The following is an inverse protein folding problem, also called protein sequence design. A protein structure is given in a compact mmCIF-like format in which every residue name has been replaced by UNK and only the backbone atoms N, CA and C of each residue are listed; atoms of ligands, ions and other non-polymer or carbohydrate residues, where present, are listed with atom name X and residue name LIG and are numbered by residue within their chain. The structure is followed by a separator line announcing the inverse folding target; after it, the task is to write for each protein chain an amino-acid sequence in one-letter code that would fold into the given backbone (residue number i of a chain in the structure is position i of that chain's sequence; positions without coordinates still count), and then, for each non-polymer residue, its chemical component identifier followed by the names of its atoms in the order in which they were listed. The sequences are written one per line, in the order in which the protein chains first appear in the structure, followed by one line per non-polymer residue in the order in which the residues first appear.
data_IF_221012692928
#
_entry.id   IF_221012692928
#
_cell.length_a   1.000
_cell.length_b   1.000
_cell.length_c   1.000
_cell.angle_alpha   90.00
_cell.angle_beta   90.00
_cell.angle_gamma   90.00
#
_symmetry.space_group_name_H-M   'P 1'
#
loop_
_entity.id
_entity.type
_entity.pdbx_description
1 polymer ?
#
# COMPACT_ATOMS: atom_id res chain seq x y z
N UNK A 1 -13.70 23.87 7.47
CA UNK A 1 -12.63 23.25 6.35
C UNK A 1 -13.22 21.69 6.47
N UNK A 2 -12.05 21.20 5.88
CA UNK A 2 -12.84 19.60 5.63
C UNK A 2 -12.49 18.46 7.01
N UNK A 3 -11.49 19.35 7.44
CA UNK A 3 -11.81 18.53 9.06
C UNK A 3 -12.85 18.66 9.83
N UNK A 4 -13.29 20.20 9.77
CA UNK A 4 -14.81 20.71 10.96
C UNK A 4 -15.69 19.51 10.25
N UNK A 5 -15.65 19.88 9.15
CA UNK A 5 -16.94 19.17 8.83
C UNK A 5 -17.03 17.89 8.88
N UNK A 6 -15.82 16.91 8.83
CA UNK A 6 -15.50 15.22 8.98
C UNK A 6 -15.79 14.76 10.66
N UNK A 7 -15.50 16.34 11.27
CA UNK A 7 -15.71 15.98 12.74
C UNK A 7 -17.33 16.57 13.35
N UNK A 8 -17.56 16.88 12.57
CA UNK A 8 -19.66 16.79 12.73
C UNK A 8 -19.97 15.79 12.58
N UNK A 9 -19.61 15.39 11.45
CA UNK A 9 -20.24 13.81 11.02
C UNK A 9 -19.76 12.80 11.27
N UNK A 10 -18.76 12.52 12.36
CA UNK A 10 -18.10 11.56 13.07
C UNK A 10 -18.71 11.66 14.61
N UNK A 11 -19.48 12.95 15.09
CA UNK A 11 -19.88 13.27 16.59
C UNK A 11 -20.57 11.94 16.93
N UNK A 12 -20.31 11.38 18.32
CA UNK A 12 -20.97 11.01 18.88
C UNK A 12 -20.89 9.35 18.46
N UNK A 13 -19.55 9.36 17.64
CA UNK A 13 -19.80 7.90 17.19
C UNK A 13 -18.49 6.99 17.67
N UNK A 14 -17.80 7.75 18.49
CA UNK A 14 -16.44 6.61 19.15
C UNK A 14 -14.90 6.52 18.09
N UNK A 15 -15.25 7.31 17.34
CA UNK A 15 -14.14 7.44 16.15
C UNK A 15 -13.31 8.64 16.29
N UNK A 16 -11.85 8.54 16.31
CA UNK A 16 -11.22 8.89 16.33
C UNK A 16 -10.57 9.51 15.57
N UNK A 17 -11.16 11.12 14.99
CA UNK A 17 -10.47 11.39 13.65
C UNK A 17 -9.35 12.12 13.88
N UNK A 18 -8.20 12.09 12.87
CA UNK A 18 -6.86 12.49 12.57
C UNK A 18 -6.88 13.36 12.03
N UNK A 19 -6.07 14.10 11.40
CA UNK A 19 -5.94 14.92 10.28
C UNK A 19 -4.65 14.94 9.64
N UNK A 20 -4.28 14.22 8.24
CA UNK A 20 -3.94 13.78 6.96
C UNK A 20 -3.95 14.34 5.93
N UNK A 21 -3.30 15.23 5.48
CA UNK A 21 -3.15 15.05 3.98
C UNK A 21 -2.64 14.79 3.17
N UNK A 22 -3.70 14.37 1.96
CA UNK A 22 -3.82 13.45 1.24
C UNK A 22 -4.32 14.01 0.17
N UNK A 23 -3.80 13.22 -0.91
CA UNK A 23 -4.02 13.71 -3.03
C UNK A 23 -5.58 13.30 -2.77
N UNK A 24 -5.82 12.14 -2.14
CA UNK A 24 -7.14 11.40 -2.65
C UNK A 24 -7.39 10.47 -1.46
N UNK A 25 -8.55 9.74 -1.51
CA UNK A 25 -8.55 8.97 -0.33
C UNK A 25 -8.96 7.04 -0.50
N UNK A 26 -7.82 6.99 -1.07
CA UNK A 26 -7.57 4.99 -1.19
C UNK A 26 -6.32 4.56 -0.02
N UNK A 27 -6.90 4.89 1.18
CA UNK A 27 -5.43 4.10 2.48
C UNK A 27 -5.31 2.89 2.04
N UNK A 28 -6.12 1.39 1.33
CA UNK A 28 -5.88 0.69 1.27
C UNK A 28 -4.69 0.20 0.22
N UNK A 29 -4.44 0.97 -0.39
CA UNK A 29 -3.16 1.32 -1.26
C UNK A 29 -1.86 2.21 -1.00
N UNK A 30 -2.30 4.00 -0.27
CA UNK A 30 -1.53 4.35 0.26
C UNK A 30 -0.88 4.47 1.36
N UNK A 31 -1.65 3.34 2.09
CA UNK A 31 -1.58 2.93 3.64
C UNK A 31 -0.31 1.87 4.02
N UNK A 32 0.11 1.64 5.01
CA UNK A 32 0.98 1.09 5.32
C UNK A 32 0.12 -0.79 5.52
N UNK A 33 1.13 -2.00 4.64
CA UNK A 33 0.94 -3.08 5.09
C UNK A 33 1.06 -3.37 6.79
N UNK A 34 0.88 -3.47 7.12
CA UNK A 34 1.63 -3.69 8.91
C UNK A 34 1.76 -5.25 8.61
N UNK A 35 2.60 -5.50 9.18
CA UNK A 35 3.91 -6.84 9.60
C UNK A 35 4.22 -7.05 10.92
N UNK A 36 3.63 -8.51 11.68
CA UNK A 36 3.81 -8.66 13.05
C UNK A 36 5.09 -9.81 12.93
N UNK A 37 5.30 -9.95 14.55
CA UNK A 37 6.01 -11.17 14.58
C UNK A 37 5.67 -11.70 16.11
N UNK A 38 6.09 -13.55 15.99
CA UNK A 38 5.41 -14.33 17.39
C UNK A 38 5.80 -13.33 18.66
N UNK A 39 6.45 -12.59 18.77
CA UNK A 39 6.62 -11.33 20.30
C UNK A 39 5.85 -10.65 20.50
N UNK A 40 5.20 -10.23 19.73
CA UNK A 40 4.08 -9.09 19.26
C UNK A 40 4.47 -7.66 18.74
N UNK A 41 5.17 -7.67 18.45
CA UNK A 41 5.85 -6.75 17.56
C UNK A 41 5.15 -5.70 16.97
N UNK A 42 5.10 -4.85 15.95
CA UNK A 42 4.06 -4.36 14.67
C UNK A 42 5.21 -3.23 14.23
N UNK A 43 5.28 -3.56 12.60
CA UNK A 43 5.98 -2.54 11.93
C UNK A 43 5.08 -2.81 10.67
N UNK A 44 5.22 -1.19 10.09
CA UNK A 44 4.79 -1.38 8.93
C UNK A 44 5.71 -1.41 7.54
N UNK A 45 5.37 -1.99 6.78
CA UNK A 45 5.85 -1.67 5.47
C UNK A 45 5.09 -0.87 4.54
N UNK A 46 6.19 0.33 4.07
CA UNK A 46 5.62 1.62 3.45
C UNK A 46 6.44 1.83 1.69
N UNK A 47 5.14 1.45 1.13
CA UNK A 47 5.32 0.91 -0.79
C UNK A 47 5.72 2.25 -0.98
N UNK A 48 6.42 2.47 -1.93
CA UNK A 48 5.82 3.63 -3.02
C UNK A 48 5.08 3.45 -3.67
N UNK A 49 4.26 4.95 -3.72
CA UNK A 49 2.91 5.20 -4.72
C UNK A 49 3.26 6.05 -5.26
N UNK A 50 2.42 5.94 -6.54
CA UNK A 50 2.44 6.47 -7.87
C UNK A 50 1.36 6.92 -8.40
N UNK A 51 0.22 6.41 -8.10
CA UNK A 51 -1.13 6.64 -8.38
C UNK A 51 -1.51 5.54 -9.55
N UNK A 52 -1.62 4.30 -9.50
CA UNK A 52 -1.70 2.83 -10.17
C UNK A 52 -0.80 3.54 -11.59
N UNK A 53 0.20 4.30 -11.71
CA UNK A 53 1.16 4.08 -13.08
C UNK A 53 1.48 5.48 -13.14
N UNK A 54 1.84 6.14 -12.46
CA UNK A 54 2.72 7.54 -12.26
C UNK A 54 2.41 8.64 -13.80
N UNK A 55 3.33 8.91 -14.36
CA UNK A 55 3.27 9.25 -15.53
C UNK A 55 2.42 8.73 -16.94
N UNK A 56 2.57 7.62 -16.81
CA UNK A 56 2.58 6.34 -17.46
C UNK A 56 1.07 5.76 -17.27
N UNK A 57 0.31 6.69 -17.20
CA UNK A 57 -1.81 6.37 -17.35
C UNK A 57 -1.90 6.23 -15.40
N UNK A 58 -1.43 6.89 -14.80
CA UNK A 58 -1.76 6.95 -13.58
C UNK A 58 -2.94 7.99 -13.38
N UNK A 59 -4.09 7.63 -12.51
CA UNK A 59 -4.89 8.42 -12.62
C UNK A 59 -4.80 9.99 -12.17
N UNK A 60 -4.18 10.54 -11.34
CA UNK A 60 -3.99 12.10 -10.85
C UNK A 60 -2.52 12.03 -10.85
N UNK A 61 -2.22 13.68 -10.65
CA UNK A 61 -1.17 14.40 -10.37
C UNK A 61 -1.33 15.50 -9.31
N UNK A 62 -1.03 16.08 -8.53
CA UNK A 62 0.60 15.09 -7.45
C UNK A 62 -0.25 14.28 -6.96
N UNK A 63 0.87 12.92 -6.47
CA UNK A 63 0.41 12.32 -5.29
C UNK A 63 1.07 12.04 -4.41
N UNK A 64 2.05 13.31 -4.03
CA UNK A 64 3.23 12.79 -2.90
C UNK A 64 2.49 13.32 -1.91
N UNK A 65 1.14 13.38 -1.33
CA UNK A 65 0.89 13.56 0.15
C UNK A 65 0.29 12.13 0.14
N UNK A 66 -0.04 10.98 -0.63
CA UNK A 66 -0.59 9.58 -0.58
C UNK A 66 0.63 9.12 -0.37
N UNK A 67 1.55 9.03 -1.59
CA UNK A 67 3.33 8.52 -1.05
C UNK A 67 3.98 8.93 0.68
N UNK A 68 2.99 9.51 0.93
CA UNK A 68 3.12 10.10 2.88
C UNK A 68 2.11 9.55 4.02
N UNK A 69 1.60 8.74 3.23
CA UNK A 69 -0.09 8.18 4.28
C UNK A 69 0.91 7.29 4.78
N UNK A 70 1.02 6.29 4.65
CA UNK A 70 1.92 5.22 5.13
C UNK A 70 2.94 6.02 6.27
N UNK A 71 3.85 6.93 5.77
CA UNK A 71 4.67 7.46 7.08
C UNK A 71 4.13 7.82 7.90
N UNK A 72 3.21 8.68 7.79
CA UNK A 72 2.02 9.24 8.96
C UNK A 72 1.65 8.94 9.78
N UNK A 73 0.74 7.95 9.28
CA UNK A 73 0.22 6.28 9.86
C UNK A 73 0.96 6.16 10.86
N UNK A 74 2.29 5.44 10.60
CA UNK A 74 3.14 4.68 11.37
C UNK A 74 3.71 5.54 12.28
N UNK A 75 3.82 6.81 11.99
CA UNK A 75 4.10 7.67 13.19
C UNK A 75 3.40 7.88 14.24
N UNK A 76 1.98 8.04 14.15
CA UNK A 76 1.11 8.22 15.05
C UNK A 76 0.57 6.93 16.13
N UNK A 77 0.73 5.75 15.28
CA UNK A 77 0.94 4.55 15.98
C UNK A 77 2.27 4.09 16.50
N UNK A 78 3.36 4.79 16.26
CA UNK A 78 4.71 4.61 17.01
C UNK A 78 5.39 3.45 16.40
N UNK A 79 4.94 2.47 15.29
CA UNK A 79 5.52 1.54 14.66
C UNK A 79 6.22 1.65 13.90
N UNK A 80 7.52 0.98 14.07
CA UNK A 80 8.52 0.81 13.11
C UNK A 80 8.01 0.74 11.67
N UNK A 81 9.03 1.25 10.65
CA UNK A 81 9.10 1.46 9.19
C UNK A 81 9.76 1.07 8.42
N UNK A 82 9.59 0.04 7.36
CA UNK A 82 10.37 -0.67 6.24
C UNK A 82 9.88 0.51 4.51
N UNK A 83 10.75 0.94 4.32
CA UNK A 83 10.52 1.82 2.90
C UNK A 83 10.95 0.71 1.85
N UNK A 84 9.90 0.26 0.74
CA UNK A 84 10.75 -0.07 -0.08
C UNK A 84 11.11 0.84 -1.38
N UNK A 85 12.53 1.65 -1.75
CA UNK A 85 12.92 2.40 -2.63
C UNK A 85 12.95 1.91 -3.70
N UNK A 86 12.29 2.48 -4.55
CA UNK A 86 12.51 2.37 -6.14
C UNK A 86 11.44 1.50 -6.63
N UNK A 87 10.87 0.56 -5.40
CA UNK A 87 9.88 -0.37 -5.95
C UNK A 87 8.27 0.09 -5.21
N UNK A 88 7.45 0.16 -6.62
CA UNK A 88 5.56 0.58 -6.41
C UNK A 88 4.82 -0.64 -5.98
N UNK A 89 3.88 -0.40 -4.83
CA UNK A 89 3.23 -1.59 -4.78
C UNK A 89 2.14 -1.12 -3.72
N UNK A 90 0.81 -1.15 -4.41
CA UNK A 90 -0.72 -1.01 -3.93
C UNK A 90 -1.24 -2.28 -2.96
N UNK A 91 -1.53 -1.94 -1.20
CA UNK A 91 -1.71 -2.47 -1.17
C UNK A 91 -2.82 -3.81 -1.17
N UNK A 92 -3.58 -3.20 -2.25
CA UNK A 92 -4.91 -3.95 -2.77
C UNK A 92 -4.85 -4.30 -3.60
N UNK A 93 -3.75 -4.60 -4.54
CA UNK A 93 -2.93 -5.11 -5.41
C UNK A 93 -2.73 -6.80 -5.14
N UNK A 94 -2.58 -7.16 -3.49
CA UNK A 94 -2.04 -8.59 -3.13
C UNK A 94 -2.70 -9.19 -1.68
N UNK A 95 -2.93 -10.05 -1.81
CA UNK A 95 -3.69 -10.79 -0.60
C UNK A 95 -2.80 -11.78 -0.03
N UNK A 96 -2.90 -11.52 1.04
CA UNK A 96 -2.40 -13.07 2.14
C UNK A 96 -3.07 -13.90 2.96
N UNK A 97 -2.64 -14.87 2.92
CA UNK A 97 -2.80 -16.06 4.01
C UNK A 97 -2.50 -15.92 5.17
N UNK A 98 -1.33 -15.35 6.03
CA UNK A 98 -0.83 -15.12 6.86
C UNK A 98 0.09 -16.93 6.99
N UNK A 99 0.59 -18.05 5.98
CA UNK A 99 0.92 -18.94 6.28
C UNK A 99 2.28 -19.28 5.32
N UNK A 100 2.46 -18.19 4.37
CA UNK A 100 3.71 -18.03 3.37
C UNK A 100 2.50 -18.27 2.18
N UNK A 101 1.79 -17.35 2.00
CA UNK A 101 1.26 -17.50 0.30
C UNK A 101 0.51 -16.39 0.47
N UNK A 102 0.87 -15.87 -1.00
CA UNK A 102 0.26 -14.59 -1.52
C UNK A 102 -0.46 -14.86 -3.07
N UNK A 103 -1.68 -14.00 -3.30
CA UNK A 103 -2.28 -13.75 -4.62
C UNK A 103 -2.37 -12.52 -5.09
N UNK A 104 -1.36 -12.26 -6.07
CA UNK A 104 -2.22 -11.40 -7.13
C UNK A 104 -2.19 -11.54 -8.58
N UNK A 105 -2.05 -10.55 -9.16
CA UNK A 105 -2.61 -10.57 -10.69
C UNK A 105 -1.23 -10.24 -11.33
N UNK A 106 -0.54 -10.98 -12.95
CA UNK A 106 0.36 -10.23 -13.46
C UNK A 106 -0.23 -9.14 -14.30
N UNK A 107 -1.55 -8.89 -14.53
CA UNK A 107 -1.56 -7.26 -15.40
C UNK A 107 -1.21 -5.92 -14.37
N UNK A 108 -1.61 -6.26 -13.01
CA UNK A 108 -1.02 -5.26 -12.20
C UNK A 108 0.47 -4.98 -12.35
N UNK A 109 1.00 -6.09 -11.27
CA UNK A 109 2.47 -6.16 -11.24
C UNK A 109 3.56 -6.01 -12.18
N UNK A 110 3.21 -6.62 -12.79
CA UNK A 110 4.16 -6.84 -14.35
C UNK A 110 3.98 -5.98 -15.08
N UNK A 111 2.83 -4.95 -15.13
CA UNK A 111 2.41 -3.66 -15.37
C UNK A 111 3.75 -2.75 -15.59
N UNK A 112 4.32 -2.70 -17.13
CA UNK A 112 5.23 -1.34 -17.14
C UNK A 112 5.16 0.00 -16.74
N UNK A 113 4.11 0.40 -16.12
CA UNK A 113 4.05 1.71 -15.38
C UNK A 113 3.76 1.82 -13.93
N UNK A 114 4.39 0.09 -13.33
CA UNK A 114 4.94 0.03 -11.66
C UNK A 114 6.21 -0.40 -11.67
N UNK A 115 7.15 -1.42 -11.95
CA UNK A 115 8.19 -1.89 -11.61
C UNK A 115 9.53 -2.15 -12.95
N UNK A 116 8.89 -1.40 -14.10
CA UNK A 116 9.56 -1.93 -15.55
C UNK A 116 10.94 -2.38 -15.42
N UNK A 117 11.66 -2.17 -14.39
CA UNK A 117 12.84 -2.08 -14.27
C UNK A 117 13.24 -3.36 -13.24
N UNK A 118 12.46 -4.37 -13.08
CA UNK A 118 12.13 -5.77 -12.28
C UNK A 118 11.82 -6.92 -13.67
N UNK A 119 12.19 -8.12 -13.03
CA UNK A 119 11.92 -9.44 -13.60
C UNK A 119 10.84 -9.47 -12.82
N UNK A 120 10.03 -10.39 -12.91
CA UNK A 120 8.96 -11.20 -12.33
C UNK A 120 9.63 -11.85 -10.81
N UNK A 121 10.78 -12.64 -10.88
CA UNK A 121 11.69 -13.23 -9.96
C UNK A 121 12.00 -12.53 -8.81
N UNK A 122 12.30 -11.08 -9.51
CA UNK A 122 13.00 -9.74 -8.73
C UNK A 122 12.14 -9.11 -7.58
N UNK A 123 10.62 -9.07 -8.54
CA UNK A 123 9.34 -8.14 -7.84
C UNK A 123 8.99 -9.48 -6.85
N UNK A 124 9.33 -10.95 -6.78
CA UNK A 124 8.74 -12.35 -5.72
C UNK A 124 9.70 -11.79 -4.87
N UNK A 125 10.67 -11.48 -5.02
CA UNK A 125 11.92 -11.30 -4.04
C UNK A 125 11.79 -10.51 -2.82
N UNK A 126 11.54 -9.22 -3.51
CA UNK A 126 10.58 -8.05 -2.49
C UNK A 126 9.28 -8.55 -2.01
N UNK A 127 8.40 -9.47 -2.73
CA UNK A 127 7.53 -9.68 -1.61
C UNK A 127 7.69 -10.60 -0.36
N UNK A 128 8.64 -11.13 -0.52
CA UNK A 128 8.88 -12.62 0.00
C UNK A 128 9.34 -11.74 1.44
N UNK A 129 10.58 -11.02 1.02
CA UNK A 129 11.92 -10.21 1.67
C UNK A 129 10.59 -9.04 2.92
N UNK A 130 9.32 -8.95 2.36
CA UNK A 130 8.46 -7.92 3.12
C UNK A 130 7.15 -8.39 3.51
N UNK A 131 7.10 -9.58 3.31
CA UNK A 131 5.77 -10.06 3.76
C UNK A 131 5.70 -11.54 4.00
N UNK A 132 6.87 -12.17 4.40
CA UNK A 132 7.15 -13.44 4.81
C UNK A 132 6.57 -14.61 4.20
N UNK A 133 6.63 -14.50 2.80
CA UNK A 133 5.71 -15.22 2.42
C UNK A 133 6.87 -16.95 1.59
N UNK A 134 6.60 -17.72 1.13
CA UNK A 134 7.23 -18.54 0.36
C UNK A 134 6.56 -18.72 -0.99
N UNK A 135 5.24 -18.52 -1.38
CA UNK A 135 4.62 -18.91 -2.70
C UNK A 135 3.92 -17.47 -3.55
N UNK A 136 3.96 -17.23 -4.25
CA UNK A 136 3.27 -16.67 -5.32
C UNK A 136 2.15 -16.94 -6.23
N UNK A 137 0.80 -16.69 -5.83
CA UNK A 137 -0.09 -17.37 -7.05
C UNK A 137 -0.17 -16.06 -7.73
N UNK A 138 -0.12 -16.15 -9.27
CA UNK A 138 -0.12 -15.02 -10.23
C UNK A 138 -1.96 -15.48 -11.32
N UNK A 139 -2.52 -14.58 -10.66
CA UNK A 139 -3.63 -14.67 -11.48
C UNK A 139 -3.57 -13.69 -13.13
N UNK A 140 -3.50 -14.19 -14.21
CA UNK A 140 -3.33 -13.40 -15.35
C UNK A 140 -3.93 -12.16 -15.21
N UNK A 141 -5.07 -12.15 -15.48
CA UNK A 141 -6.27 -10.96 -15.30
C UNK A 141 -6.64 -10.02 -14.26
N UNK A 142 -7.09 -8.86 -14.27
CA UNK A 142 -7.68 -8.32 -12.86
C UNK A 142 -9.16 -7.90 -13.45
N UNK A 143 -9.91 -7.75 -12.60
CA UNK A 143 -10.94 -7.08 -13.19
C UNK A 143 -11.32 -5.74 -13.98
N UNK A 144 -11.61 -5.75 -15.11
CA UNK A 144 -12.00 -4.77 -16.09
C UNK A 144 -12.17 -3.25 -15.34
N UNK A 145 -11.45 -2.21 -15.45
CA UNK A 145 -11.33 -1.05 -14.54
C UNK A 145 -11.53 -1.03 -12.54
N UNK A 146 -10.84 -2.15 -12.49
CA UNK A 146 -10.41 -1.99 -11.01
C UNK A 146 -9.14 -1.27 -10.83
#
# INVERSE_FOLDING_TARGET
GQYENARARLDGSGIRLVEISTDDAWVRDTGPTFVTNDQGDVRGVDWGFNAWGGFDGGLYWPWHRDDQVASKILEIERCDRYRTEGFVLEGGSIHVDGEGTLITTEECLLNRNRNPHLSREEIEAVLRDHLAIDTVIWLPDGLFND
#
